data_IF_881474078716
#
_entry.id   IF_881474078716
#
_cell.length_a   1.000
_cell.length_b   1.000
_cell.length_c   1.000
_cell.angle_alpha   90.00
_cell.angle_beta   90.00
_cell.angle_gamma   90.00
#
_symmetry.space_group_name_H-M   'P 1'
#
loop_
_entity.id
_entity.type
_entity.pdbx_description
1 polymer ?
#
# COMPACT_ATOMS: atom_id res chain seq x y z
N UNK A 1 16.16 -33.50 -3.72
CA UNK A 1 14.56 -32.79 -2.89
C UNK A 1 15.00 -31.28 -3.19
N UNK A 2 13.70 -30.56 -3.90
CA UNK A 2 13.82 -28.91 -3.82
C UNK A 2 13.98 -28.41 -2.41
N UNK A 3 14.25 -27.45 -2.08
CA UNK A 3 14.48 -26.57 -1.19
C UNK A 3 13.14 -25.71 -0.40
N UNK A 4 13.36 -25.20 0.28
CA UNK A 4 12.02 -24.56 1.22
C UNK A 4 12.44 -23.18 0.15
N UNK A 5 11.12 -22.49 -0.92
CA UNK A 5 10.99 -21.51 -1.15
C UNK A 5 10.66 -20.06 -0.11
N UNK A 6 11.31 -18.96 -0.50
CA UNK A 6 11.32 -17.53 0.91
C UNK A 6 11.28 -16.79 -0.34
N UNK A 7 9.66 -16.14 -0.40
CA UNK A 7 9.65 -14.56 -0.50
C UNK A 7 9.14 -13.63 0.45
N UNK A 8 9.73 -12.63 0.37
CA UNK A 8 9.19 -11.61 1.07
C UNK A 8 8.93 -10.39 0.19
N UNK A 9 8.05 -9.17 0.82
CA UNK A 9 7.57 -8.00 0.70
C UNK A 9 7.22 -7.02 1.42
N UNK A 10 6.45 -6.06 1.67
CA UNK A 10 5.83 -5.44 2.15
C UNK A 10 5.20 -4.33 1.78
N UNK A 11 4.35 -3.34 3.01
CA UNK A 11 3.68 -2.41 2.46
C UNK A 11 4.19 -1.29 1.46
N UNK A 12 3.10 -0.53 1.46
CA UNK A 12 3.14 0.82 0.80
C UNK A 12 2.38 1.63 0.68
N UNK A 13 2.34 2.74 0.99
CA UNK A 13 1.52 3.92 1.15
C UNK A 13 1.56 5.11 -0.11
N UNK A 14 0.22 5.87 0.11
CA UNK A 14 0.33 7.03 -0.88
C UNK A 14 0.83 8.15 0.09
N UNK A 15 2.17 8.66 0.26
CA UNK A 15 1.99 9.59 1.37
C UNK A 15 1.18 11.05 0.52
N UNK A 16 1.13 11.17 -0.28
CA UNK A 16 0.50 12.51 -0.58
C UNK A 16 0.13 12.22 -2.15
N UNK A 17 -1.11 12.36 -2.56
CA UNK A 17 -1.19 13.28 -4.29
C UNK A 17 -2.60 11.71 -4.80
N UNK A 18 -3.28 11.43 -3.52
CA UNK A 18 -4.25 10.56 -3.76
C UNK A 18 -5.64 11.12 -4.51
N UNK A 19 -6.05 10.55 -5.16
CA UNK A 19 -7.38 11.36 -5.85
C UNK A 19 -6.90 12.30 -6.70
N UNK A 20 -5.58 12.98 -6.73
CA UNK A 20 -5.23 14.33 -7.79
C UNK A 20 -4.65 13.32 -8.54
N UNK A 21 -3.85 12.07 -8.45
CA UNK A 21 -3.16 11.55 -9.40
C UNK A 21 -3.64 10.97 -10.14
N UNK A 22 -5.06 10.51 -10.52
CA UNK A 22 -6.04 10.36 -11.62
C UNK A 22 -6.63 11.48 -12.94
N UNK A 23 -6.44 12.45 -12.08
CA UNK A 23 -6.46 13.61 -12.84
C UNK A 23 -5.15 14.51 -13.53
N UNK A 24 -4.03 13.21 -13.15
CA UNK A 24 -2.58 14.14 -14.23
C UNK A 24 -2.04 14.70 -12.81
N UNK A 25 -2.32 15.03 -12.18
CA UNK A 25 -1.22 15.48 -11.24
C UNK A 25 -0.37 14.69 -10.08
N UNK A 26 0.88 14.91 -9.70
CA UNK A 26 1.55 13.75 -9.19
C UNK A 26 1.09 13.12 -7.67
N UNK A 27 1.48 12.14 -7.74
CA UNK A 27 1.49 11.46 -6.44
C UNK A 27 3.29 11.27 -6.06
N UNK A 28 3.00 10.84 -4.71
CA UNK A 28 4.97 9.99 -3.70
C UNK A 28 3.59 8.85 -3.29
N UNK A 29 4.29 7.81 -3.55
CA UNK A 29 4.27 6.56 -2.67
C UNK A 29 5.53 6.51 -1.92
N UNK A 30 5.33 5.43 -0.69
CA UNK A 30 6.14 5.06 -0.01
C UNK A 30 6.12 3.69 0.06
N UNK A 31 7.43 3.09 0.15
CA UNK A 31 7.46 1.37 0.82
C UNK A 31 7.80 1.66 2.03
N UNK A 32 6.79 0.62 2.71
CA UNK A 32 7.02 0.32 4.05
C UNK A 32 7.63 -0.46 5.24
N UNK A 33 9.12 -1.16 4.43
CA UNK A 33 9.91 -2.06 4.84
C UNK A 33 9.56 -2.50 6.39
N UNK A 34 8.84 -1.77 7.26
CA UNK A 34 8.41 -2.67 8.44
C UNK A 34 6.93 -3.25 9.06
N UNK A 35 6.42 -3.21 7.51
CA UNK A 35 5.04 -3.94 7.74
C UNK A 35 5.27 -5.03 6.29
N UNK A 36 5.84 -5.73 7.17
CA UNK A 36 6.16 -6.48 6.36
C UNK A 36 5.00 -8.11 5.92
N UNK A 37 5.22 -8.69 4.74
CA UNK A 37 5.06 -9.87 4.31
C UNK A 37 5.46 -10.84 4.17
N UNK A 38 5.66 -12.26 4.46
CA UNK A 38 6.75 -13.71 3.98
C UNK A 38 5.45 -14.49 3.36
N UNK A 39 5.78 -14.89 2.27
CA UNK A 39 5.61 -16.46 1.16
C UNK A 39 6.43 -17.40 1.93
N UNK A 40 6.06 -18.62 2.24
CA UNK A 40 6.86 -19.77 2.11
C UNK A 40 6.71 -20.83 1.75
N UNK A 41 7.12 -21.81 0.59
CA UNK A 41 6.53 -22.62 -0.14
C UNK A 41 7.19 -23.60 0.65
N UNK A 42 7.23 -24.80 0.77
CA UNK A 42 7.78 -26.15 1.32
C UNK A 42 6.84 -27.24 0.52
N UNK A 43 7.82 -28.35 0.36
CA UNK A 43 7.74 -29.20 -0.59
C UNK A 43 6.88 -30.35 -0.13
N UNK A 44 6.05 -30.81 -0.99
CA UNK A 44 5.36 -31.88 -0.65
C UNK A 44 5.42 -33.07 -1.12
N UNK A 45 4.63 -34.65 -0.81
CA UNK A 45 5.14 -35.93 -1.16
C UNK A 45 3.28 -36.42 -1.91
N UNK A 46 2.39 -35.82 -1.34
CA UNK A 46 1.21 -36.16 -1.13
C UNK A 46 0.29 -35.99 -1.94
N UNK A 47 0.45 -35.66 -3.27
CA UNK A 47 -0.36 -35.03 -4.37
C UNK A 47 -1.06 -33.33 -4.04
N UNK A 48 -0.81 -32.65 -2.92
CA UNK A 48 -1.18 -31.58 -2.68
C UNK A 48 -0.83 -30.14 -2.67
N UNK A 49 -1.48 -29.07 -3.46
CA UNK A 49 -1.08 -28.22 -3.51
C UNK A 49 -1.87 -27.05 -2.50
N UNK A 50 -1.17 -26.94 -1.19
CA UNK A 50 -2.47 -26.16 0.03
C UNK A 50 -1.82 -24.63 0.10
N UNK A 51 -2.75 -23.84 0.22
CA UNK A 51 -2.35 -22.66 0.53
C UNK A 51 -2.88 -22.06 2.06
N UNK A 52 -2.27 -21.88 3.42
CA UNK A 52 -2.17 -21.40 4.14
C UNK A 52 -2.43 -19.78 4.71
N UNK A 53 -3.06 -19.23 4.87
CA UNK A 53 -3.22 -17.82 5.39
C UNK A 53 -4.25 -17.53 6.54
N UNK A 54 -4.53 -16.23 6.66
CA UNK A 54 -5.56 -15.37 7.18
C UNK A 54 -6.89 -15.64 6.56
N UNK A 55 -7.10 -15.61 5.45
CA UNK A 55 -7.98 -15.38 4.57
C UNK A 55 -8.78 -16.47 3.80
N UNK A 56 -7.61 -17.54 3.74
CA UNK A 56 -7.98 -18.89 3.27
C UNK A 56 -6.86 -20.30 3.67
N UNK A 57 -7.52 -21.28 4.00
CA UNK A 57 -6.73 -22.66 4.34
C UNK A 57 -6.99 -23.58 3.52
N UNK A 58 -6.46 -24.27 2.86
CA UNK A 58 -7.14 -25.59 1.93
C UNK A 58 -6.58 -25.38 0.71
N UNK A 59 -7.03 -26.69 -0.16
CA UNK A 59 -6.50 -26.48 -1.47
C UNK A 59 -6.71 -25.92 -2.33
N UNK A 60 -5.35 -25.57 -3.37
CA UNK A 60 -5.67 -24.17 -3.81
C UNK A 60 -6.76 -24.18 -5.10
N UNK A 61 -7.19 -25.63 -5.38
CA UNK A 61 -8.51 -25.69 -6.47
C UNK A 61 -9.89 -25.42 -5.71
N UNK A 62 -9.69 -24.98 -4.39
CA UNK A 62 -10.55 -24.55 -3.34
C UNK A 62 -10.50 -23.17 -3.12
N UNK A 63 -9.92 -22.14 -3.76
CA UNK A 63 -9.95 -21.20 -3.63
C UNK A 63 -11.34 -20.24 -4.14
N UNK A 64 -11.39 -18.84 -2.93
CA UNK A 64 -12.80 -18.37 -3.25
C UNK A 64 -12.22 -17.12 -4.79
N UNK A 65 -13.43 -17.26 -4.97
CA UNK A 65 -13.44 -16.18 -6.71
C UNK A 65 -12.90 -14.58 -5.65
N UNK A 66 -12.90 -14.03 -4.63
CA UNK A 66 -12.33 -13.19 -4.18
C UNK A 66 -10.30 -13.01 -4.46
N UNK A 67 -10.11 -14.16 -4.32
CA UNK A 67 -8.47 -14.33 -4.34
C UNK A 67 -8.10 -15.28 -6.12
N UNK A 68 -8.77 -14.74 -7.12
CA UNK A 68 -9.19 -15.29 -8.25
C UNK A 68 -7.33 -15.06 -8.91
N UNK A 69 -6.95 -13.40 -8.60
CA UNK A 69 -5.93 -13.43 -8.86
C UNK A 69 -5.05 -13.87 -8.62
N UNK A 70 -4.73 -14.23 -7.32
CA UNK A 70 -3.49 -14.99 -6.69
C UNK A 70 -3.48 -16.01 -7.46
N UNK A 71 -4.74 -17.09 -7.82
CA UNK A 71 -4.80 -18.47 -7.81
C UNK A 71 -4.09 -18.20 -9.68
N UNK A 72 -4.54 -17.39 -10.16
CA UNK A 72 -4.15 -17.38 -11.68
C UNK A 72 -2.43 -16.79 -11.49
N UNK A 73 -2.35 -16.00 -10.69
CA UNK A 73 -0.87 -15.80 -10.14
C UNK A 73 -0.16 -17.04 -9.97
N UNK A 74 -0.62 -17.99 -9.09
CA UNK A 74 0.62 -19.22 -8.97
C UNK A 74 0.66 -20.01 -10.04
N UNK A 75 -0.96 -20.15 -11.06
CA UNK A 75 -0.79 -21.47 -11.83
C UNK A 75 0.29 -20.22 -13.03
N UNK A 76 0.17 -19.68 -13.40
CA UNK A 76 1.11 -19.08 -14.30
C UNK A 76 2.62 -19.08 -13.63
N UNK A 77 3.06 -19.03 -12.44
CA UNK A 77 4.40 -19.19 -12.34
C UNK A 77 4.87 -21.03 -12.26
N UNK A 78 4.03 -21.46 -11.92
CA UNK A 78 3.93 -22.95 -12.17
C UNK A 78 4.40 -23.50 -13.00
N UNK A 79 3.12 -23.18 -14.32
CA UNK A 79 3.05 -23.40 -15.62
C UNK A 79 5.02 -22.78 -16.17
N UNK A 80 5.07 -21.41 -16.24
CA UNK A 80 6.16 -20.82 -16.39
C UNK A 80 7.61 -21.51 -15.60
N UNK A 81 7.37 -22.17 -14.49
CA UNK A 81 8.83 -22.62 -13.89
C UNK A 81 8.92 -24.09 -13.94
N UNK A 82 8.14 -24.65 -15.00
CA UNK A 82 7.92 -25.94 -15.13
C UNK A 82 7.46 -27.19 -13.93
N UNK A 83 6.58 -26.07 -12.86
CA UNK A 83 6.09 -26.85 -11.98
C UNK A 83 4.97 -27.77 -11.71
N UNK A 84 4.13 -28.27 -12.86
CA UNK A 84 3.05 -28.50 -12.81
C UNK A 84 3.29 -29.89 -12.45
N UNK A 85 4.22 -30.50 -12.00
CA UNK A 85 3.97 -32.15 -11.12
C UNK A 85 4.49 -32.04 -9.72
N UNK A 86 4.21 -30.68 -9.50
CA UNK A 86 4.89 -30.35 -8.18
C UNK A 86 4.00 -30.16 -7.04
N UNK A 87 4.58 -30.35 -5.93
CA UNK A 87 3.07 -29.76 -4.62
C UNK A 87 3.42 -29.80 -3.30
N UNK A 88 3.20 -29.10 -2.91
CA UNK A 88 3.70 -28.22 -2.04
C UNK A 88 2.70 -27.49 -0.83
N UNK A 89 3.30 -27.12 0.09
CA UNK A 89 2.66 -26.02 1.30
C UNK A 89 2.96 -24.39 0.75
N UNK A 90 1.80 -24.04 0.59
CA UNK A 90 2.28 -22.19 0.53
C UNK A 90 1.61 -21.78 1.66
N UNK A 91 2.48 -20.65 2.55
CA UNK A 91 2.32 -20.42 3.65
C UNK A 91 2.59 -18.30 3.74
N UNK A 92 1.25 -17.89 3.84
CA UNK A 92 1.17 -16.28 3.57
C UNK A 92 1.13 -15.96 5.25
N UNK A 93 2.32 -15.45 5.77
CA UNK A 93 2.32 -14.72 6.81
C UNK A 93 2.73 -12.98 6.49
N UNK A 94 1.25 -12.36 6.77
CA UNK A 94 1.27 -10.81 6.65
C UNK A 94 1.28 -9.98 8.20
N UNK A 95 1.64 -8.77 8.09
CA UNK A 95 1.22 -8.67 9.01
C UNK A 95 0.70 -6.83 8.56
N UNK A 96 0.18 -6.99 6.90
CA UNK A 96 -0.54 -6.51 6.18
C UNK A 96 -2.05 -6.33 6.51
N UNK A 97 -3.00 -5.66 6.76
CA UNK A 97 -4.79 -5.68 6.46
C UNK A 97 -4.68 -5.53 4.88
N UNK A 98 -6.08 -6.90 5.03
CA UNK A 98 -6.53 -6.32 3.03
C UNK A 98 -7.48 -5.01 2.87
N UNK A 99 -7.45 -4.62 1.71
CA UNK A 99 -8.49 -3.78 1.76
C UNK A 99 -8.16 -2.44 2.68
N UNK A 100 -7.01 -2.00 2.73
CA UNK A 100 -6.82 -0.66 3.80
C UNK A 100 -6.16 0.26 2.92
N UNK A 101 -5.89 -0.01 1.60
CA UNK A 101 -4.80 1.10 1.01
C UNK A 101 -3.58 1.01 1.04
N UNK A 102 -3.14 -0.46 1.56
CA UNK A 102 -1.84 -0.35 2.07
C UNK A 102 -0.71 -1.47 0.90
N UNK A 103 -1.56 -1.63 0.08
CA UNK A 103 -0.99 -2.49 -1.08
C UNK A 103 -0.89 -3.60 -0.93
N UNK A 104 -1.75 -4.33 -0.33
CA UNK A 104 -1.53 -6.03 0.19
C UNK A 104 -1.63 -6.66 -0.95
N UNK A 105 -2.59 -6.35 -2.17
CA UNK A 105 -2.93 -7.76 -3.04
C UNK A 105 -1.05 -7.31 -4.07
N UNK A 106 -0.84 -6.12 -3.95
CA UNK A 106 0.69 -5.85 -5.22
C UNK A 106 1.35 -6.64 -3.83
N UNK A 107 1.40 -6.67 -2.86
CA UNK A 107 2.61 -7.47 -1.49
C UNK A 107 2.76 -8.47 -2.01
N UNK A 108 1.51 -8.87 -1.49
CA UNK A 108 1.22 -10.81 -1.81
C UNK A 108 1.82 -11.35 -3.01
N UNK A 109 1.69 -10.54 -4.02
CA UNK A 109 1.66 -10.78 -5.63
C UNK A 109 3.33 -10.54 -5.72
N UNK A 110 3.95 -9.98 -5.17
CA UNK A 110 5.11 -10.26 -5.49
C UNK A 110 6.19 -10.96 -4.14
N UNK A 111 5.43 -11.53 -3.00
CA UNK A 111 6.40 -12.30 -2.07
C UNK A 111 5.90 -13.90 -2.93
N UNK A 112 5.03 -14.11 -3.59
CA UNK A 112 4.35 -14.90 -4.34
C UNK A 112 5.65 -15.56 -5.27
N UNK A 113 5.75 -14.23 -6.69
CA UNK A 113 6.34 -14.64 -7.29
C UNK A 113 8.25 -14.37 -6.57
N UNK A 114 8.25 -14.19 -5.83
CA UNK A 114 9.73 -14.12 -4.98
C UNK A 114 9.83 -15.83 -4.60
N UNK A 115 9.02 -16.41 -3.72
CA UNK A 115 9.16 -16.97 -3.36
C UNK A 115 9.10 -18.47 -4.36
N UNK A 116 8.31 -18.24 -5.27
CA UNK A 116 8.35 -19.63 -6.42
C UNK A 116 9.82 -19.24 -7.31
N UNK A 117 10.34 -18.39 -7.60
CA UNK A 117 11.39 -17.91 -8.18
C UNK A 117 12.94 -18.56 -7.17
N UNK A 118 12.53 -18.14 -5.88
CA UNK A 118 13.66 -19.12 -4.93
C UNK A 118 13.50 -20.66 -4.42
N UNK A 119 12.35 -21.11 -4.52
CA UNK A 119 11.87 -22.31 -4.72
C UNK A 119 12.70 -23.19 -5.71
N UNK A 120 12.18 -22.47 -7.18
CA UNK A 120 13.11 -23.55 -7.77
C UNK A 120 14.62 -22.50 -8.63
N UNK A 121 15.58 -22.01 -7.69
CA UNK A 121 16.45 -21.58 -7.99
C UNK A 121 16.86 -20.85 -8.93
N UNK A 122 15.39 -19.68 -9.38
CA UNK A 122 15.78 -18.99 -10.39
C UNK A 122 16.19 -17.52 -9.80
N UNK A 123 16.71 -17.01 -10.92
CA UNK A 123 16.90 -15.42 -10.52
C UNK A 123 15.89 -14.62 -11.18
N UNK A 124 15.42 -13.17 -10.85
CA UNK A 124 14.36 -12.68 -11.19
C UNK A 124 14.88 -11.40 -11.45
N UNK A 125 14.57 -10.66 -12.29
CA UNK A 125 14.56 -9.07 -12.30
C UNK A 125 13.89 -8.14 -12.36
N UNK A 126 13.51 -7.27 -11.94
CA UNK A 126 13.00 -6.13 -11.56
C UNK A 126 11.64 -5.89 -12.58
N UNK A 127 12.31 -5.98 -14.02
CA UNK A 127 11.08 -5.96 -15.28
C UNK A 127 10.11 -6.88 -15.33
N UNK A 128 10.79 -8.38 -15.12
CA UNK A 128 10.14 -10.01 -14.64
C UNK A 128 8.99 -9.85 -13.88
N UNK A 129 9.41 -9.25 -12.87
CA UNK A 129 8.68 -9.13 -11.52
C UNK A 129 7.46 -8.72 -11.68
N UNK A 130 7.87 -7.38 -11.94
CA UNK A 130 6.55 -6.30 -12.27
C UNK A 130 5.36 -6.87 -13.10
N UNK A 131 5.81 -7.42 -14.24
CA UNK A 131 5.27 -8.52 -15.43
C UNK A 131 4.14 -9.45 -14.97
N UNK A 132 5.18 -10.23 -13.68
CA UNK A 132 4.32 -11.15 -13.29
C UNK A 132 3.13 -10.71 -12.18
N UNK A 133 3.26 -10.14 -11.36
CA UNK A 133 2.82 -9.27 -10.49
C UNK A 133 1.71 -8.61 -11.55
N UNK A 134 1.50 -7.84 -12.44
CA UNK A 134 0.60 -7.64 -13.49
C UNK A 134 -0.68 -8.60 -13.40
N UNK A 135 -0.53 -9.98 -13.90
CA UNK A 135 -1.27 -10.86 -13.64
C UNK A 135 -2.33 -10.80 -12.91
N UNK A 136 -2.17 -10.89 -11.40
CA UNK A 136 -2.61 -10.50 -10.47
C UNK A 136 -3.80 -9.21 -10.48
N UNK A 137 -2.98 -7.85 -10.49
CA UNK A 137 -3.57 -6.25 -10.29
C UNK A 137 -4.57 -6.36 -11.74
N UNK A 138 -4.43 -6.82 -12.61
CA UNK A 138 -5.27 -6.96 -14.12
C UNK A 138 -6.63 -7.86 -13.15
N UNK A 139 -6.44 -8.90 -12.38
CA UNK A 139 -7.59 -9.64 -12.65
C UNK A 139 -8.62 -8.79 -11.37
N UNK A 140 -7.68 -8.49 -10.46
CA UNK A 140 -8.42 -7.59 -8.45
C UNK A 140 -8.27 -6.13 -8.91
N UNK A 141 -7.76 -5.55 -9.84
CA UNK A 141 -8.03 -4.30 -10.51
C UNK A 141 -8.38 -3.84 -11.89
N UNK A 142 -9.33 -3.49 -12.36
CA UNK A 142 -9.73 -3.31 -13.83
C UNK A 142 -8.65 -2.41 -14.63
N UNK A 143 -8.30 -1.57 -13.70
CA UNK A 143 -7.00 -0.76 -14.50
C UNK A 143 -6.24 -0.52 -13.63
N UNK A 144 -5.13 -1.29 -13.37
CA UNK A 144 -4.45 -0.94 -12.38
C UNK A 144 -3.45 0.02 -12.85
N UNK A 145 -2.72 0.97 -11.98
CA UNK A 145 -1.94 2.20 -12.17
C UNK A 145 -0.56 1.66 -12.20
N UNK A 146 -0.42 0.73 -11.95
CA UNK A 146 1.11 0.11 -11.59
C UNK A 146 1.83 0.86 -10.63
N UNK A 147 1.37 2.00 -10.02
CA UNK A 147 2.02 2.40 -8.71
C UNK A 147 2.37 1.06 -7.26
N UNK A 148 1.11 0.57 -7.32
CA UNK A 148 1.37 -0.17 -6.05
C UNK A 148 2.22 -1.69 -5.96
N UNK A 149 2.27 -2.07 -7.23
CA UNK A 149 3.76 -2.80 -7.46
C UNK A 149 4.67 -2.57 -7.78
N UNK A 150 4.77 -1.20 -8.25
CA UNK A 150 6.32 -0.44 -8.22
C UNK A 150 6.98 -0.07 -7.14
N UNK A 151 5.84 0.60 -6.06
CA UNK A 151 6.25 0.96 -4.86
C UNK A 151 6.88 -0.24 -3.85
N UNK A 152 5.62 -1.17 -3.85
CA UNK A 152 5.89 -2.31 -2.78
C UNK A 152 7.49 -3.24 -3.78
N UNK A 153 7.68 -2.85 -4.85
CA UNK A 153 9.09 -3.98 -5.46
C UNK A 153 10.25 -2.46 -5.48
N UNK A 154 10.01 -1.33 -4.52
CA UNK A 154 10.87 -0.36 -4.20
C UNK A 154 11.61 -0.16 -3.20
N UNK A 155 12.83 0.13 -3.02
CA UNK A 155 13.81 0.10 -1.87
C UNK A 155 13.27 1.58 -1.10
N UNK A 156 13.16 2.77 -2.30
CA UNK A 156 13.20 4.36 -1.91
C UNK A 156 11.34 4.63 -2.02
N UNK A 157 11.03 5.83 -1.66
CA UNK A 157 9.75 6.13 -2.01
C UNK A 157 10.00 6.86 -4.02
N UNK A 158 8.66 6.69 -4.01
CA UNK A 158 8.46 6.87 -5.63
C UNK A 158 7.43 8.25 -6.03
N UNK A 159 8.32 8.72 -6.85
CA UNK A 159 7.24 9.83 -7.75
C UNK A 159 6.94 9.41 -8.80
N UNK A 160 5.36 9.88 -8.79
CA UNK A 160 3.96 9.16 -10.29
C UNK A 160 4.17 9.84 -10.54
N UNK A 161 3.75 9.95 -11.82
CA UNK A 161 2.24 10.34 -12.67
C UNK A 161 1.79 9.62 -13.74
N UNK A 162 0.52 9.52 -13.37
CA UNK A 162 -0.49 8.76 -13.91
C UNK A 162 0.49 8.81 -16.15
N UNK A 163 0.28 6.97 -15.67
CA UNK A 163 1.09 7.21 -17.74
C UNK A 163 2.25 6.94 -17.66
N UNK A 164 3.14 7.62 -16.56
CA UNK A 164 4.44 7.80 -16.25
C UNK A 164 5.22 6.59 -15.70
N UNK A 165 6.13 6.02 -16.08
CA UNK A 165 7.26 5.08 -15.20
C UNK A 165 7.82 5.88 -13.89
N UNK A 166 7.11 5.15 -12.71
CA UNK A 166 7.53 5.70 -11.40
C UNK A 166 9.19 6.16 -11.45
N UNK A 167 9.48 6.91 -10.86
CA UNK A 167 11.22 7.46 -10.45
C UNK A 167 11.04 7.34 -9.57
N UNK A 168 12.33 7.06 -8.87
CA UNK A 168 13.11 7.22 -7.26
C UNK A 168 12.77 8.44 -6.69
N UNK A 169 12.99 8.85 -5.97
CA UNK A 169 13.72 10.45 -4.78
C UNK A 169 14.23 10.03 -3.81
N UNK A 170 15.07 10.50 -3.56
CA UNK A 170 15.73 10.79 -2.25
C UNK A 170 14.71 11.26 -1.30
N UNK A 171 15.09 10.21 -0.05
CA UNK A 171 14.31 10.56 1.52
C UNK A 171 15.58 10.70 1.90
N UNK A 172 15.57 11.77 2.77
CA UNK A 172 16.32 12.38 3.93
C UNK A 172 15.36 12.20 5.00
N UNK A 173 14.77 12.08 5.88
CA UNK A 173 13.86 12.52 6.82
C UNK A 173 14.13 12.04 8.17
N UNK A 174 14.50 12.82 9.59
CA UNK A 174 14.75 12.49 10.53
C UNK A 174 13.00 12.39 11.30
N UNK A 175 12.41 11.40 11.03
CA UNK A 175 11.24 11.44 12.09
C UNK A 175 10.57 9.87 11.47
N UNK A 176 9.25 9.36 12.27
CA UNK A 176 8.71 8.41 12.45
C UNK A 176 7.26 8.54 11.77
N UNK A 177 7.10 7.57 11.25
CA UNK A 177 5.36 7.45 10.86
C UNK A 177 5.00 6.71 11.60
N UNK A 178 3.62 7.23 12.24
CA UNK A 178 2.72 6.40 13.20
C UNK A 178 1.13 6.02 11.81
N UNK A 179 1.04 4.69 11.59
CA UNK A 179 0.32 4.38 10.49
C UNK A 179 -0.94 3.50 11.28
N UNK A 180 -2.17 4.11 10.99
CA UNK A 180 -3.27 3.54 11.83
C UNK A 180 -4.66 3.03 11.16
N UNK A 181 -5.01 2.12 11.26
CA UNK A 181 -6.04 1.29 10.65
C UNK A 181 -7.14 1.44 11.58
N UNK A 182 -8.82 2.32 10.67
CA UNK A 182 -9.41 2.38 11.37
C UNK A 182 -10.25 0.75 11.44
N UNK A 183 -10.49 -0.04 11.10
CA UNK A 183 -11.07 -1.28 10.97
C UNK A 183 -12.13 -1.48 9.83
N UNK A 184 -12.49 -0.33 9.29
CA UNK A 184 -13.53 0.10 8.53
C UNK A 184 -12.48 -0.60 6.78
N UNK A 185 -13.30 -1.04 6.18
CA UNK A 185 -12.62 -1.47 4.41
C UNK A 185 -12.66 0.45 3.69
N UNK A 186 -11.71 -0.05 3.03
CA UNK A 186 -11.78 1.37 2.01
C UNK A 186 -12.24 1.20 0.73
N UNK A 187 -13.44 2.81 0.81
CA UNK A 187 -14.35 2.13 -0.23
C UNK A 187 -13.75 2.92 -1.68
N UNK A 188 -12.85 2.62 -2.37
CA UNK A 188 -11.92 3.49 -3.41
C UNK A 188 -12.74 3.86 -4.58
N UNK A 189 -13.43 2.61 -4.97
CA UNK A 189 -14.22 2.75 -6.25
C UNK A 189 -15.08 3.53 -6.14
N UNK A 190 -15.91 4.25 -4.78
CA UNK A 190 -16.83 4.80 -4.69
C UNK A 190 -16.37 6.04 -4.03
N UNK A 191 -15.34 6.49 -3.78
CA UNK A 191 -14.56 7.59 -3.55
C UNK A 191 -13.85 8.10 -4.73
N UNK A 192 -13.51 7.47 -5.87
CA UNK A 192 -13.09 8.05 -7.25
C UNK A 192 -14.59 8.80 -7.78
N UNK A 193 -15.73 7.62 -8.02
CA UNK A 193 -16.89 7.84 -8.48
C UNK A 193 -17.38 9.46 -7.95
N UNK A 194 -17.15 9.27 -6.79
CA UNK A 194 -17.71 10.31 -5.94
C UNK A 194 -17.23 11.95 -6.45
N UNK A 195 -15.29 12.13 -6.39
CA UNK A 195 -14.56 12.99 -6.86
C UNK A 195 -14.91 13.00 -8.67
N UNK A 196 -15.41 12.09 -9.24
CA UNK A 196 -15.33 12.57 -10.58
C UNK A 196 -16.98 13.37 -10.83
N UNK A 197 -18.46 12.70 -9.68
CA UNK A 197 -19.27 13.37 -9.87
C UNK A 197 -19.47 15.06 -9.31
N UNK A 198 -18.63 15.43 -7.94
CA UNK A 198 -17.88 16.49 -7.83
C UNK A 198 -17.50 17.37 -8.74
N UNK A 199 -16.97 16.81 -9.62
CA UNK A 199 -16.02 17.34 -10.85
C UNK A 199 -17.04 18.03 -11.76
N UNK A 200 -18.13 16.79 -11.69
CA UNK A 200 -19.18 17.15 -12.46
C UNK A 200 -20.01 18.43 -12.19
N UNK A 201 -20.74 18.51 -10.66
CA UNK A 201 -21.60 19.12 -10.12
C UNK A 201 -20.78 20.51 -9.95
N UNK A 202 -19.53 20.71 -9.29
CA UNK A 202 -18.75 22.14 -9.24
C UNK A 202 -17.57 22.00 -9.75
N UNK A 203 -17.45 22.09 -10.85
CA UNK A 203 -15.93 21.95 -11.50
C UNK A 203 -14.66 22.69 -11.22
N UNK A 204 -15.28 24.31 -11.18
CA UNK A 204 -14.00 25.07 -10.18
C UNK A 204 -13.33 24.70 -9.04
N UNK A 205 -14.63 23.87 -8.18
CA UNK A 205 -14.28 23.78 -6.64
C UNK A 205 -13.18 23.07 -6.45
N UNK A 206 -13.74 21.76 -7.49
CA UNK A 206 -13.26 20.76 -7.44
C UNK A 206 -11.66 20.62 -7.98
N UNK A 207 -11.69 21.42 -9.44
CA UNK A 207 -10.71 21.23 -10.10
C UNK A 207 -9.16 22.33 -8.79
N UNK A 208 -9.67 23.48 -8.73
CA UNK A 208 -9.01 23.82 -7.06
C UNK A 208 -8.35 23.05 -6.22
N UNK A 209 -9.17 22.42 -5.62
CA UNK A 209 -8.61 21.06 -4.85
C UNK A 209 -7.77 20.38 -5.43
N UNK A 210 -8.01 19.46 -6.29
CA UNK A 210 -6.93 18.82 -7.18
C UNK A 210 -5.79 19.97 -7.91
N UNK A 211 -5.91 20.82 -8.38
CA UNK A 211 -4.33 21.69 -8.76
C UNK A 211 -3.84 21.57 -6.76
N UNK A 212 -4.56 22.60 -5.83
CA UNK A 212 -3.70 22.43 -4.79
C UNK A 212 -3.08 21.22 -4.05
N UNK A 213 -3.25 20.09 -4.22
CA UNK A 213 -3.12 18.68 -4.36
C UNK A 213 -1.93 18.47 -4.87
N UNK A 214 -2.04 19.17 -6.36
CA UNK A 214 -0.95 18.67 -6.89
C UNK A 214 0.32 19.70 -6.74
N UNK A 215 0.40 21.05 -5.96
CA UNK A 215 0.97 21.76 -5.78
C UNK A 215 1.64 21.23 -4.27
N UNK A 216 0.59 20.66 -3.39
CA UNK A 216 1.47 20.10 -1.77
C UNK A 216 1.93 18.82 -1.82
N UNK A 217 1.62 18.01 -3.28
CA UNK A 217 2.85 16.88 -3.42
C UNK A 217 4.20 17.42 -4.31
N UNK A 218 4.38 18.40 -5.23
CA UNK A 218 5.75 18.84 -5.37
C UNK A 218 6.48 19.96 -4.39
N UNK A 219 5.64 19.85 -3.04
CA UNK A 219 6.32 20.91 -1.82
C UNK A 219 6.84 19.49 -0.91
N UNK A 220 6.00 18.55 -0.97
CA UNK A 220 6.42 17.47 -0.20
C UNK A 220 7.72 16.97 -0.87
N UNK A 221 7.81 16.75 -1.97
CA UNK A 221 9.34 16.68 -2.22
C UNK A 221 10.00 17.38 -2.26
N UNK A 222 9.96 18.25 -2.25
CA UNK A 222 10.89 19.60 -1.80
C UNK A 222 11.49 19.41 0.15
N UNK A 223 10.43 19.17 0.87
CA UNK A 223 10.56 19.13 2.13
C UNK A 223 11.26 17.40 2.14
N UNK A 224 10.84 16.58 1.47
CA UNK A 224 11.27 15.63 2.08
C UNK A 224 12.75 15.24 1.55
N UNK A 225 13.53 16.07 0.71
CA UNK A 225 15.14 15.91 0.16
C UNK A 225 15.63 16.82 0.97
N UNK A 226 14.74 17.85 2.09
CA UNK A 226 16.22 19.04 2.87
C UNK A 226 15.67 18.56 4.18
N UNK A 227 15.21 17.58 4.26
CA UNK A 227 14.51 17.49 5.93
C UNK A 227 14.17 17.83 6.41
N UNK A 228 13.28 18.53 5.80
CA UNK A 228 12.00 19.68 6.47
C UNK A 228 10.91 18.91 7.05
N UNK A 229 11.26 18.48 8.08
CA UNK A 229 9.72 17.78 8.84
C UNK A 229 8.75 18.36 9.00
N UNK A 230 8.51 19.46 9.39
CA UNK A 230 7.61 20.42 10.23
C UNK A 230 6.76 21.04 9.02
N UNK A 231 7.77 21.44 7.86
CA UNK A 231 7.01 21.81 6.45
C UNK A 231 6.49 20.52 6.01
N UNK A 232 7.20 19.25 6.22
CA UNK A 232 6.25 17.85 5.34
C UNK A 232 5.24 17.62 6.34
N UNK A 233 5.08 17.64 7.37
CA UNK A 233 3.89 17.85 8.83
C UNK A 233 2.41 18.61 8.07
N UNK A 234 2.81 20.12 8.05
CA UNK A 234 2.25 21.05 7.78
C UNK A 234 1.43 21.01 6.05
N UNK A 235 2.11 20.09 5.00
CA UNK A 235 1.61 20.08 4.02
C UNK A 235 0.93 18.89 3.76
N UNK A 236 1.30 17.69 4.94
CA UNK A 236 0.52 16.41 4.95
C UNK A 236 -0.79 16.98 5.25
N UNK A 237 -0.95 17.74 6.47
CA UNK A 237 -2.34 18.39 6.87
C UNK A 237 -2.76 19.19 5.68
N UNK A 238 -2.72 20.01 5.18
CA UNK A 238 -3.13 20.45 4.42
C UNK A 238 -3.48 19.78 2.95
N UNK A 239 -3.12 19.22 3.13
CA UNK A 239 -3.54 17.76 2.04
C UNK A 239 -4.80 17.21 2.37
N UNK A 240 -5.32 16.34 3.64
CA UNK A 240 -6.26 15.86 4.23
C UNK A 240 -7.40 17.13 3.87
N UNK A 241 -7.04 18.51 4.57
CA UNK A 241 -8.44 19.34 4.47
C UNK A 241 -8.70 19.46 3.02
N UNK A 242 -7.64 19.07 1.55
CA UNK A 242 -8.72 19.21 0.77
C UNK A 242 -9.07 17.84 0.27
N UNK A 243 -8.78 16.54 0.85
CA UNK A 243 -9.13 15.48 0.22
C UNK A 243 -10.49 15.43 1.47
N UNK A 244 -10.67 16.17 2.48
CA UNK A 244 -11.96 16.46 3.19
C UNK A 244 -12.97 16.90 2.47
N UNK A 245 -12.74 17.98 1.55
CA UNK A 245 -13.43 19.30 0.85
C UNK A 245 -13.62 18.05 -0.61
N UNK A 246 -12.98 17.13 -0.91
CA UNK A 246 -13.05 16.41 -1.52
C UNK A 246 -14.44 15.06 -1.80
N UNK A 247 -14.66 14.75 -0.18
CA UNK A 247 -15.31 13.82 0.21
C UNK A 247 -15.02 12.86 0.38
N UNK A 248 -13.51 12.37 0.20
CA UNK A 248 -12.92 11.02 0.50
C UNK A 248 -12.27 10.75 1.89
N UNK A 249 -12.75 11.74 2.76
CA UNK A 249 -12.50 11.21 4.18
C UNK A 249 -14.12 10.75 4.78
N UNK A 250 -14.18 9.65 6.07
CA UNK A 250 -15.09 9.82 7.09
C UNK A 250 -14.60 10.24 8.23
N UNK A 251 -15.87 10.23 9.29
CA UNK A 251 -16.02 10.68 10.96
C UNK A 251 -14.41 9.80 11.40
N UNK A 252 -14.57 8.85 10.78
CA UNK A 252 -13.49 7.98 11.70
C UNK A 252 -12.26 8.18 11.50
N UNK A 253 -12.21 8.54 10.10
CA UNK A 253 -10.37 8.69 9.58
C UNK A 253 -10.15 10.46 10.38
N UNK A 254 -11.46 11.33 10.00
CA UNK A 254 -10.98 12.67 10.52
C UNK A 254 -10.93 12.23 12.46
N UNK A 255 -11.52 11.76 12.84
CA UNK A 255 -11.45 11.53 14.28
C UNK A 255 -9.64 10.95 14.45
N UNK A 256 -9.49 9.86 13.95
CA UNK A 256 -8.15 9.78 14.05
C UNK A 256 -7.25 10.82 14.21
N UNK A 257 -7.20 11.59 12.72
CA UNK A 257 -6.34 12.44 12.05
C UNK A 257 -6.11 13.48 13.13
N UNK A 258 -7.88 13.92 14.20
CA UNK A 258 -7.77 15.03 14.87
C UNK A 258 -6.94 14.59 16.15
N UNK A 259 -7.12 12.83 16.34
CA UNK A 259 -6.37 12.55 18.04
C UNK A 259 -5.09 12.75 17.93
N UNK A 260 -4.56 12.35 16.56
CA UNK A 260 -3.01 12.68 15.69
C UNK A 260 -2.60 13.76 16.18
N UNK A 261 -3.46 15.22 15.63
CA UNK A 261 -2.71 16.53 15.87
C UNK A 261 -2.95 17.15 17.06
N UNK A 262 -3.97 16.38 18.19
CA UNK A 262 -3.76 17.10 19.67
C UNK A 262 -2.65 15.92 20.39
N UNK A 263 -2.02 15.13 20.20
CA UNK A 263 -0.83 14.63 20.67
C UNK A 263 0.47 14.46 19.53
N UNK A 264 0.65 15.47 19.84
CA UNK A 264 1.77 16.29 19.43
C UNK A 264 2.43 15.82 17.80
N UNK A 265 1.22 15.42 16.79
CA UNK A 265 1.77 14.91 15.51
C UNK A 265 1.99 16.35 14.58
N UNK A 266 3.40 16.59 13.56
CA UNK A 266 3.64 17.76 12.76
C UNK A 266 2.58 17.53 11.93
N UNK A 267 1.82 16.90 11.55
CA UNK A 267 0.84 16.52 10.58
C UNK A 267 -0.04 15.14 10.45
N UNK A 268 -1.10 15.04 9.88
CA UNK A 268 -1.74 13.89 9.52
C UNK A 268 -2.51 13.90 8.40
N UNK A 269 -3.21 12.82 8.01
CA UNK A 269 -3.55 12.21 6.74
C UNK A 269 -4.20 11.19 6.49
N UNK A 270 -5.31 11.00 6.04
CA UNK A 270 -6.19 9.66 5.36
C UNK A 270 -4.75 9.20 4.33
N UNK A 271 -4.57 7.44 3.99
CA UNK A 271 -4.06 6.87 2.42
C UNK A 271 -4.74 6.32 1.86
N UNK A 272 -4.50 6.17 0.60
CA UNK A 272 -5.36 5.68 -0.22
C UNK A 272 -6.57 6.20 -0.91
N UNK A 273 -7.53 4.87 -0.96
CA UNK A 273 -8.54 5.67 -1.50
C UNK A 273 -9.36 6.48 -0.38
N UNK A 274 -9.77 6.76 0.92
CA UNK A 274 -10.45 6.49 1.62
C UNK A 274 -11.74 6.45 1.98
N UNK A 275 -12.37 5.89 2.97
CA UNK A 275 -13.60 6.37 3.27
C UNK A 275 -13.24 5.36 4.00
N UNK A 276 -12.61 5.13 4.91
CA UNK A 276 -12.30 4.08 5.22
C UNK A 276 -10.78 3.60 5.37
N UNK A 277 -10.40 2.72 5.71
CA UNK A 277 -8.62 2.54 5.11
C UNK A 277 -7.76 2.93 6.52
N UNK A 278 -6.83 3.53 6.19
CA UNK A 278 -5.47 3.93 7.22
C UNK A 278 -5.43 5.31 6.52
N UNK A 279 -5.16 6.00 8.24
CA UNK A 279 -4.23 6.96 7.98
C UNK A 279 -2.81 7.02 8.58
N UNK A 280 -2.16 7.86 8.37
CA UNK A 280 -0.88 7.93 9.41
C UNK A 280 -0.76 9.57 10.06
N UNK A 281 0.10 9.39 10.78
CA UNK A 281 0.73 10.71 11.30
C UNK A 281 2.26 10.73 10.83
N UNK A 282 2.79 12.06 11.45
CA UNK A 282 4.40 12.14 11.18
C UNK A 282 4.60 12.89 12.60
N UNK A 283 5.70 12.47 13.27
CA UNK A 283 6.36 12.70 14.45
C UNK A 283 7.73 12.65 14.17
N UNK A 284 8.57 13.02 15.34
CA UNK A 284 10.04 13.74 14.71
C UNK A 284 10.89 12.34 15.94
N UNK A 285 10.27 11.64 17.16
CA UNK A 285 10.86 10.56 17.65
C UNK A 285 10.20 9.28 17.57
N UNK A 286 10.49 8.46 18.46
CA UNK A 286 10.24 7.09 18.20
C UNK A 286 9.44 7.28 19.48
N UNK A 287 9.79 7.91 20.86
CA UNK A 287 8.90 7.91 21.45
C UNK A 287 7.81 8.77 21.46
N UNK A 288 7.86 9.44 21.13
CA UNK A 288 6.34 10.03 20.00
C UNK A 288 5.80 9.05 19.12
N UNK A 289 6.01 8.60 19.12
CA UNK A 289 5.30 7.13 18.06
C UNK A 289 4.88 6.66 19.04
N UNK A 290 5.35 5.90 19.65
CA UNK A 290 5.04 4.82 20.38
C UNK A 290 3.64 5.77 21.54
N UNK A 291 3.70 6.78 22.34
CA UNK A 291 2.71 7.41 23.09
C UNK A 291 1.47 7.73 21.66
N UNK A 292 1.69 8.19 20.62
CA UNK A 292 0.54 8.56 19.73
C UNK A 292 -0.09 7.04 19.21
N UNK A 293 0.73 5.82 19.00
CA UNK A 293 0.17 4.93 19.12
C UNK A 293 -1.00 4.30 19.95
N UNK A 294 -0.39 4.40 21.46
CA UNK A 294 -1.31 4.11 22.56
C UNK A 294 -2.76 4.98 22.15
N UNK A 295 -2.60 6.51 21.99
CA UNK A 295 -3.32 7.09 22.33
C UNK A 295 -4.35 6.98 20.47
N UNK A 296 -3.96 6.52 19.43
CA UNK A 296 -4.88 6.19 18.50
C UNK A 296 -5.27 4.86 18.54
N UNK A 297 -5.10 4.06 19.60
CA UNK A 297 -5.80 3.00 20.07
C UNK A 297 -7.04 2.55 20.50
N UNK A 298 -6.74 3.80 21.58
CA UNK A 298 -7.70 4.47 22.33
C UNK A 298 -8.60 5.42 21.76
N UNK A 299 -8.66 5.62 20.67
CA UNK A 299 -9.35 6.48 20.24
C UNK A 299 -10.33 5.84 19.32
N UNK A 300 -9.83 4.41 19.20
CA UNK A 300 -10.32 3.22 18.61
C UNK A 300 -9.92 2.99 16.96
N UNK A 301 -8.75 3.19 17.07
CA UNK A 301 -7.75 2.38 15.87
C UNK A 301 -7.95 1.00 15.74
N UNK A 302 -8.08 -0.06 14.59
CA UNK A 302 -7.70 -1.69 14.80
C UNK A 302 -6.47 -1.76 15.63
N UNK A 303 -5.41 -1.45 14.69
CA UNK A 303 -4.23 -2.03 14.71
C UNK A 303 -3.07 -0.45 14.37
N UNK A 304 -1.94 -0.07 14.68
CA UNK A 304 -1.05 1.09 14.58
C UNK A 304 0.52 0.04 13.91
N UNK A 305 0.92 1.04 13.42
CA UNK A 305 2.69 0.43 13.31
C UNK A 305 3.18 1.54 12.64
N UNK A 306 4.87 1.49 13.24
CA UNK A 306 5.40 2.28 12.96
C UNK A 306 6.40 1.97 12.01
N UNK A 307 6.77 3.60 11.28
CA UNK A 307 7.57 3.34 10.24
C UNK A 307 8.76 4.28 10.36
N UNK A 308 10.35 4.07 11.21
CA UNK A 308 10.70 5.26 10.73
C UNK A 308 11.38 5.42 9.73
N UNK A 309 11.26 6.53 8.66
CA UNK A 309 11.71 7.31 7.91
C UNK A 309 13.46 7.58 7.57
N UNK A 310 14.20 6.63 7.20
CA UNK A 310 15.53 7.43 7.09
C UNK A 310 16.11 7.19 6.09
#
# INVERSE_FOLDING_TARGET
MKSKGIGKSHAKIILIGEHSVVYGQPAIALPLPNVAETVTITPRSDGHRLIHSSYFDGDLNALPTNMDGVGKLIQTLVDRLGGNHDYWDLAINSDLPAERGMGSSAATAIALVRAFFDYYQQSINRQLLLQLVAVEEDITHRNPSGLDAATAASPSPLWFVRGKVGTPIPMHLQATMVIADTGIEGATREAVTAVHQLLEQSPSKTRACINQLGSLTRQAQSALKLNEVEKLGAILLAAHQQLQRLQVSDHKLDQLVETAMANDALGAKLTGGGRGGCMFALVKTSAQARRLADALIEAGARKTWLQPLR
#
